data_IF_259599631656
#
_entry.id   IF_259599631656
#
_cell.length_a   1.000
_cell.length_b   1.000
_cell.length_c   1.000
_cell.angle_alpha   90.00
_cell.angle_beta   90.00
_cell.angle_gamma   90.00
#
_symmetry.space_group_name_H-M   'P 1'
#
loop_
_entity.id
_entity.type
_entity.pdbx_description
1 polymer ?
#
# COMPACT_ATOMS: atom_id res chain seq x y z
N UNK A 1 10.43 -12.93 20.85
CA UNK A 1 8.82 -12.97 20.13
C UNK A 1 8.27 -14.17 20.27
N UNK A 2 6.58 -14.52 20.46
CA UNK A 2 5.70 -15.50 20.18
C UNK A 2 5.22 -15.82 18.84
N UNK A 3 5.08 -16.94 18.33
CA UNK A 3 5.12 -16.94 17.09
C UNK A 3 3.58 -17.33 16.97
N UNK A 4 2.58 -16.96 16.85
CA UNK A 4 0.98 -16.91 16.76
C UNK A 4 0.92 -18.65 16.69
N UNK A 5 0.23 -19.64 16.78
CA UNK A 5 -0.49 -20.63 15.81
C UNK A 5 -1.04 -20.30 14.89
N UNK A 6 -2.29 -19.98 14.33
CA UNK A 6 -2.70 -19.10 13.61
C UNK A 6 -2.81 -17.37 13.00
N UNK A 7 -3.10 -16.99 11.88
CA UNK A 7 -3.00 -15.46 11.73
C UNK A 7 -4.17 -15.10 11.09
N UNK A 8 -4.68 -14.07 11.54
CA UNK A 8 -6.09 -13.68 11.02
C UNK A 8 -6.02 -12.31 10.82
N UNK A 9 -6.11 -11.70 9.67
CA UNK A 9 -6.21 -10.52 9.48
C UNK A 9 -6.93 -9.92 8.07
N UNK A 10 -8.02 -9.16 8.40
CA UNK A 10 -8.83 -8.76 6.67
C UNK A 10 -9.72 -9.85 6.46
N UNK A 11 -10.21 -10.97 7.17
CA UNK A 11 -10.81 -11.69 6.30
C UNK A 11 -9.49 -13.02 5.80
N UNK A 12 -8.11 -12.82 5.88
CA UNK A 12 -7.50 -13.59 5.10
C UNK A 12 -6.95 -14.48 6.28
N UNK A 13 -6.95 -15.93 5.98
CA UNK A 13 -6.47 -16.82 6.85
C UNK A 13 -4.88 -17.29 6.71
N UNK A 14 -4.00 -17.70 7.74
CA UNK A 14 -2.47 -18.12 7.27
C UNK A 14 -1.93 -18.81 8.39
N UNK A 15 -1.29 -19.65 8.57
CA UNK A 15 -0.07 -20.58 9.42
C UNK A 15 1.45 -19.52 9.25
N UNK A 16 1.64 -18.79 10.36
CA UNK A 16 2.97 -18.53 10.52
C UNK A 16 3.99 -19.67 9.91
N UNK A 17 4.98 -19.14 9.29
CA UNK A 17 5.98 -19.78 9.17
C UNK A 17 7.24 -19.80 9.95
N UNK A 18 7.98 -20.33 10.85
CA UNK A 18 8.72 -20.14 11.99
C UNK A 18 9.97 -18.93 11.22
N UNK A 19 10.47 -19.61 10.27
CA UNK A 19 11.36 -19.13 9.20
C UNK A 19 11.20 -17.90 8.74
N UNK A 20 10.05 -17.46 8.57
CA UNK A 20 10.03 -15.76 7.57
C UNK A 20 9.32 -14.90 9.00
N UNK A 21 8.32 -15.56 10.24
CA UNK A 21 7.56 -14.67 10.54
C UNK A 21 8.55 -13.90 11.50
N UNK A 22 8.24 -12.08 11.45
CA UNK A 22 9.18 -11.27 12.13
C UNK A 22 7.88 -10.03 12.18
N UNK A 23 6.76 -10.60 12.69
CA UNK A 23 5.58 -9.42 12.96
C UNK A 23 5.85 -9.49 14.49
N UNK A 24 6.12 -8.19 15.27
CA UNK A 24 6.45 -8.17 16.64
C UNK A 24 5.07 -8.15 17.08
N UNK A 25 4.69 -8.14 18.17
CA UNK A 25 3.60 -8.05 19.26
C UNK A 25 2.81 -6.78 19.07
N UNK A 26 3.50 -5.49 19.52
CA UNK A 26 3.26 -4.31 19.35
C UNK A 26 2.42 -3.67 17.50
N UNK A 27 2.99 -4.45 17.18
CA UNK A 27 2.45 -4.19 15.19
C UNK A 27 1.35 -5.31 15.20
N UNK A 28 1.45 -6.20 15.46
CA UNK A 28 -0.08 -7.10 15.77
C UNK A 28 -0.87 -6.21 16.46
N UNK A 29 -0.95 -6.08 17.95
CA UNK A 29 -2.07 -5.27 18.93
C UNK A 29 -2.64 -4.27 17.30
N UNK A 30 -1.77 -3.23 17.05
CA UNK A 30 -1.88 -2.33 16.32
C UNK A 30 -2.76 -2.66 15.08
N UNK A 31 -2.67 -3.69 14.38
CA UNK A 31 -3.72 -4.31 13.12
C UNK A 31 -5.08 -4.52 13.54
N UNK A 32 -5.28 -4.98 15.17
CA UNK A 32 -6.41 -5.34 15.31
C UNK A 32 -7.21 -3.74 16.04
N UNK A 33 -6.63 -2.93 16.59
CA UNK A 33 -6.61 -1.62 16.60
C UNK A 33 -7.79 -0.62 15.62
N UNK A 34 -7.50 0.54 16.34
CA UNK A 34 -8.63 1.52 15.39
C UNK A 34 -7.62 1.48 14.57
N UNK A 35 -8.69 2.30 13.35
CA UNK A 35 -8.33 2.87 11.64
C UNK A 35 -8.35 3.79 11.94
N UNK A 36 -7.23 4.61 11.60
CA UNK A 36 -7.57 6.49 11.79
C UNK A 36 -8.26 6.68 9.92
N UNK A 37 -7.81 5.94 9.10
CA UNK A 37 -8.39 6.54 7.74
C UNK A 37 -10.16 6.50 7.98
N UNK A 38 -10.04 5.23 8.57
CA UNK A 38 -12.04 4.87 8.75
C UNK A 38 -12.45 5.99 9.99
N UNK A 39 -11.90 6.40 10.51
CA UNK A 39 -12.80 6.90 12.01
C UNK A 39 -13.55 8.22 11.58
N UNK A 40 -14.33 8.77 11.88
CA UNK A 40 -15.05 9.99 11.54
C UNK A 40 -14.80 10.57 12.94
N UNK A 41 -14.49 12.13 12.51
CA UNK A 41 -13.94 13.00 13.01
C UNK A 41 -12.65 12.77 13.31
N UNK A 42 -12.02 11.92 12.97
CA UNK A 42 -10.32 11.64 12.60
C UNK A 42 -10.16 13.06 11.36
N UNK A 43 -8.88 13.62 12.23
CA UNK A 43 -8.28 14.62 10.94
C UNK A 43 -7.62 14.21 9.26
N UNK A 44 -7.37 12.91 9.70
CA UNK A 44 -6.67 11.70 8.36
C UNK A 44 -8.23 11.22 7.75
N UNK A 45 -8.98 10.73 8.66
CA UNK A 45 -10.01 10.87 7.70
C UNK A 45 -10.80 11.77 6.63
N UNK A 46 -10.49 13.04 7.50
CA UNK A 46 -11.27 14.41 6.64
C UNK A 46 -10.03 14.80 5.49
N UNK A 47 -9.09 14.57 6.13
CA UNK A 47 -7.95 15.29 5.00
C UNK A 47 -8.40 13.98 3.45
N UNK A 48 -8.21 12.73 3.53
CA UNK A 48 -8.43 11.46 2.70
C UNK A 48 -9.56 11.99 2.32
N UNK A 49 -10.77 12.48 2.96
CA UNK A 49 -12.17 12.21 2.12
C UNK A 49 -11.83 13.74 1.18
N UNK A 50 -11.27 14.57 1.87
CA UNK A 50 -10.88 15.77 0.85
C UNK A 50 -10.22 15.95 -0.93
N UNK A 51 -9.37 15.00 -0.88
CA UNK A 51 -8.85 14.21 -1.45
C UNK A 51 -9.13 13.57 -2.63
N UNK A 52 -9.89 12.57 -1.58
CA UNK A 52 -10.99 11.75 -2.84
C UNK A 52 -12.14 12.59 -3.31
N UNK A 53 -12.15 13.57 -2.75
CA UNK A 53 -13.77 14.33 -3.39
C UNK A 53 -13.33 15.31 -4.58
N UNK A 54 -12.16 15.94 -4.63
CA UNK A 54 -11.43 16.54 -5.31
C UNK A 54 -11.13 15.68 -6.41
N UNK A 55 -9.81 14.78 -5.91
CA UNK A 55 -10.58 13.49 -7.37
C UNK A 55 -11.24 13.69 -8.67
N UNK A 56 -12.54 13.19 -7.53
CA UNK A 56 -14.11 12.83 -8.35
C UNK A 56 -14.77 14.17 -8.86
N UNK A 57 -14.14 15.52 -8.17
CA UNK A 57 -14.60 16.70 -9.25
C UNK A 57 -13.69 16.74 -10.62
N UNK A 58 -12.34 16.16 -10.42
CA UNK A 58 -11.63 16.34 -11.92
C UNK A 58 -12.31 15.53 -12.83
N UNK A 59 -13.26 14.65 -13.30
CA UNK A 59 -14.36 14.27 -14.20
C UNK A 59 -14.62 15.08 -14.86
N UNK A 60 -14.04 14.57 -16.16
CA UNK A 60 -14.59 15.82 -17.07
C UNK A 60 -15.78 15.45 -17.94
N UNK A 61 -16.98 16.38 -17.65
CA UNK A 61 -18.09 15.67 -18.32
C UNK A 61 -17.45 15.28 -19.97
N UNK A 62 -18.49 14.15 -20.09
CA UNK A 62 -18.40 13.40 -21.87
C UNK A 62 -17.02 12.15 -22.05
N UNK A 63 -16.09 12.00 -20.92
CA UNK A 63 -15.76 10.47 -21.40
C UNK A 63 -16.35 9.38 -20.56
N UNK A 64 -16.58 8.07 -21.18
CA UNK A 64 -17.12 7.19 -20.15
C UNK A 64 -15.61 6.70 -19.49
N UNK A 65 -14.37 7.34 -19.81
CA UNK A 65 -13.08 7.00 -18.95
C UNK A 65 -13.29 7.20 -17.62
N UNK A 66 -13.77 8.50 -17.42
CA UNK A 66 -13.22 9.21 -16.05
C UNK A 66 -13.96 8.53 -14.47
N UNK A 67 -14.44 7.16 -14.53
CA UNK A 67 -14.97 6.97 -13.13
C UNK A 67 -13.50 6.37 -12.52
N UNK A 68 -12.78 7.09 -11.28
CA UNK A 68 -12.05 6.76 -10.03
C UNK A 68 -12.74 6.07 -9.49
N UNK A 69 -12.47 4.62 -9.32
CA UNK A 69 -13.20 3.73 -8.46
C UNK A 69 -12.28 3.88 -6.98
N UNK A 70 -13.05 3.97 -6.28
CA UNK A 70 -12.08 4.37 -4.49
C UNK A 70 -11.68 3.01 -3.78
N UNK A 71 -10.77 2.99 -3.54
CA UNK A 71 -10.87 0.99 -2.53
C UNK A 71 -9.84 1.62 -1.49
N UNK A 72 -10.91 1.45 -0.55
CA UNK A 72 -10.21 1.73 1.09
C UNK A 72 -10.45 0.52 2.20
N UNK A 73 -10.81 -0.67 1.57
CA UNK A 73 -11.02 -1.65 2.06
C UNK A 73 -10.07 -2.73 1.96
N UNK A 74 -8.94 -2.76 1.21
CA UNK A 74 -8.40 -3.56 0.33
C UNK A 74 -7.21 -4.43 1.72
N UNK A 75 -7.19 -5.37 1.77
CA UNK A 75 -6.13 -6.87 2.49
C UNK A 75 -5.14 -6.06 2.76
N UNK A 76 -4.75 -6.46 3.76
CA UNK A 76 -3.20 -5.26 4.46
C UNK A 76 -2.09 -6.96 4.05
N UNK A 77 -2.79 -8.04 4.22
CA UNK A 77 -1.85 -9.17 4.55
C UNK A 77 -2.46 -8.84 2.55
N UNK A 78 -0.64 -9.48 1.76
CA UNK A 78 -0.88 -9.58 0.62
C UNK A 78 0.25 -10.21 0.17
N UNK A 79 0.28 -10.68 -0.90
CA UNK A 79 1.36 -11.90 -1.63
C UNK A 79 2.23 -11.11 -1.82
N UNK A 80 3.56 -11.68 -0.73
CA UNK A 80 5.08 -10.69 -1.20
C UNK A 80 5.44 -10.73 -3.00
N UNK A 81 4.68 -11.86 -4.25
CA UNK A 81 4.72 -11.25 -4.99
C UNK A 81 4.49 -9.92 -5.71
N UNK A 82 3.27 -9.88 -5.17
CA UNK A 82 2.51 -8.27 -5.63
C UNK A 82 3.18 -7.34 -5.01
N UNK A 83 3.98 -7.26 -4.11
CA UNK A 83 4.32 -6.33 -3.25
C UNK A 83 5.85 -6.09 -4.12
N UNK A 84 6.77 -7.25 -4.38
CA UNK A 84 8.00 -6.77 -5.15
C UNK A 84 8.31 -7.39 -6.51
N UNK A 85 7.84 -8.38 -6.56
CA UNK A 85 8.05 -9.57 -7.86
C UNK A 85 7.40 -8.77 -9.06
N UNK A 86 6.11 -8.22 -9.06
CA UNK A 86 5.21 -7.66 -9.88
C UNK A 86 6.07 -6.31 -10.10
N UNK A 87 6.78 -5.87 -9.15
CA UNK A 87 7.51 -4.62 -9.85
C UNK A 87 8.55 -3.92 -9.89
N UNK A 88 9.58 -5.47 -10.30
CA UNK A 88 10.75 -5.87 -10.57
C UNK A 88 11.62 -5.09 -9.64
N UNK A 89 10.92 -5.44 -8.45
CA UNK A 89 12.29 -4.57 -7.58
C UNK A 89 13.45 -5.96 -6.90
N UNK A 90 14.45 -5.65 -7.55
CA UNK A 90 15.49 -6.51 -7.43
C UNK A 90 16.58 -6.38 -6.28
N UNK A 91 16.00 -5.71 -5.33
CA UNK A 91 16.85 -5.21 -4.14
C UNK A 91 16.04 -6.26 -3.05
N UNK A 92 16.97 -6.83 -2.07
CA UNK A 92 16.79 -7.02 -0.93
C UNK A 92 16.65 -6.32 -0.25
N UNK A 93 17.27 -5.00 -0.11
CA UNK A 93 16.97 -3.99 0.68
C UNK A 93 15.56 -3.71 1.34
N UNK A 94 14.65 -3.43 0.62
CA UNK A 94 13.06 -3.40 1.03
C UNK A 94 12.39 -4.86 1.20
N UNK A 95 13.09 -5.54 1.15
CA UNK A 95 12.22 -7.03 1.32
C UNK A 95 12.71 -7.12 2.88
N UNK A 96 14.02 -6.86 3.14
CA UNK A 96 14.09 -6.39 4.79
C UNK A 96 13.52 -6.00 5.53
N UNK A 97 12.81 -5.02 4.69
CA UNK A 97 11.71 -3.72 5.80
C UNK A 97 10.52 -4.23 5.60
N UNK A 98 10.52 -5.15 5.12
CA UNK A 98 8.93 -5.88 5.41
C UNK A 98 8.60 -6.63 6.30
N UNK A 99 7.30 -6.74 7.52
CA UNK A 99 6.77 -7.97 7.91
C UNK A 99 6.44 -8.92 7.56
N UNK A 100 6.70 -10.11 7.45
CA UNK A 100 6.11 -11.26 6.99
C UNK A 100 5.26 -12.43 7.69
N UNK A 101 4.87 -12.88 7.36
CA UNK A 101 3.74 -13.63 7.94
C UNK A 101 4.33 -15.56 8.05
N UNK A 102 4.35 -15.98 6.52
CA UNK A 102 4.85 -16.63 5.52
C UNK A 102 6.09 -16.19 4.07
N UNK A 103 7.11 -17.30 3.83
CA UNK A 103 7.28 -16.94 2.52
C UNK A 103 6.97 -16.26 1.90
N UNK A 104 5.52 -16.27 1.63
CA UNK A 104 4.63 -16.33 0.35
C UNK A 104 3.61 -14.75 0.69
N UNK A 105 3.46 -14.29 2.16
CA UNK A 105 2.23 -13.66 2.92
C UNK A 105 3.28 -12.32 3.50
N UNK A 106 3.23 -11.48 3.20
CA UNK A 106 3.60 -10.10 4.34
C UNK A 106 2.88 -9.14 4.32
N UNK A 107 2.68 -8.28 5.61
CA UNK A 107 2.03 -7.11 5.57
C UNK A 107 2.83 -6.17 3.80
N UNK A 108 1.46 -5.84 3.62
CA UNK A 108 1.98 -4.54 2.35
C UNK A 108 3.11 -3.73 3.06
N UNK A 109 4.33 -3.30 2.37
CA UNK A 109 5.14 -2.55 2.68
C UNK A 109 4.96 -0.95 1.98
N UNK A 110 3.79 -0.87 0.79
CA UNK A 110 3.55 0.08 0.01
C UNK A 110 1.92 -0.55 -0.43
N UNK A 111 1.63 0.84 -0.44
CA UNK A 111 -0.08 0.98 -1.01
C UNK A 111 0.12 0.21 -2.48
N UNK A 112 0.94 -0.23 -2.87
CA UNK A 112 0.61 -0.05 -4.27
C UNK A 112 0.94 -1.81 -4.43
N UNK A 113 1.31 -2.36 -3.36
CA UNK A 113 1.35 -4.08 -3.22
C UNK A 113 0.14 -4.11 -3.73
N UNK A 114 -1.07 -3.83 -3.61
CA UNK A 114 -2.47 -4.18 -4.10
C UNK A 114 -3.09 -3.78 -5.64
N UNK A 115 -2.23 -3.06 -6.50
CA UNK A 115 -2.27 -2.55 -7.62
C UNK A 115 -2.66 -3.91 -8.66
N UNK A 116 -1.98 -5.07 -8.05
CA UNK A 116 -1.48 -5.78 -9.32
C UNK A 116 -2.93 -6.79 -9.60
N UNK A 117 -3.49 -6.48 -8.17
CA UNK A 117 -4.79 -7.29 -8.16
C UNK A 117 -5.55 -6.44 -8.40
N UNK A 118 -5.78 -5.21 -8.58
CA UNK A 118 -7.42 -4.44 -8.75
C UNK A 118 -7.09 -4.17 -10.34
N UNK A 119 -5.96 -4.64 -11.15
CA UNK A 119 -5.43 -4.63 -12.03
C UNK A 119 -6.13 -5.81 -12.72
N UNK A 120 -5.95 -6.74 -12.08
CA UNK A 120 -5.95 -7.91 -12.56
C UNK A 120 -7.80 -8.27 -12.82
N UNK A 121 -8.53 -7.56 -11.62
CA UNK A 121 -9.58 -7.26 -11.94
C UNK A 121 -10.53 -6.43 -12.50
N UNK A 122 -9.39 -6.03 -13.49
CA UNK A 122 -10.12 -4.67 -14.46
C UNK A 122 -9.99 -3.46 -14.46
N UNK A 123 -9.80 -2.57 -12.99
CA UNK A 123 -10.03 -1.23 -13.15
C UNK A 123 -8.78 -1.20 -13.64
N UNK A 124 -8.78 0.43 -14.27
CA UNK A 124 -7.77 1.05 -15.06
C UNK A 124 -7.70 2.47 -14.08
N UNK A 125 -8.80 2.96 -13.81
CA UNK A 125 -8.82 4.42 -13.67
C UNK A 125 -9.28 4.16 -11.64
N UNK A 126 -8.41 4.37 -10.72
CA UNK A 126 -8.96 3.80 -9.13
C UNK A 126 -7.72 4.61 -8.22
N UNK A 127 -8.22 4.58 -7.09
CA UNK A 127 -7.74 5.28 -5.66
C UNK A 127 -7.41 4.53 -4.94
N UNK A 128 -6.30 4.08 -4.71
CA UNK A 128 -6.31 3.40 -3.31
C UNK A 128 -5.87 4.15 -2.00
N UNK A 129 -6.76 3.57 -0.80
CA UNK A 129 -6.34 4.61 0.63
C UNK A 129 -6.63 3.62 1.47
N UNK A 130 -5.04 3.33 2.27
CA UNK A 130 -5.40 2.96 3.67
C UNK A 130 -3.76 2.83 3.93
N UNK A 131 -3.41 2.18 4.87
CA UNK A 131 -2.01 1.71 5.45
C UNK A 131 -0.76 0.94 4.78
N UNK A 132 0.08 1.05 5.35
CA UNK A 132 1.07 0.24 5.31
C UNK A 132 2.16 0.25 5.89
N UNK A 133 2.98 -0.86 6.14
CA UNK A 133 3.78 -1.40 6.93
C UNK A 133 4.98 -1.99 6.97
N UNK A 134 6.28 -0.93 7.68
CA UNK A 134 7.42 -1.35 7.35
C UNK A 134 8.68 -1.28 8.82
N UNK A 135 9.54 -1.91 8.61
CA UNK A 135 10.27 -2.25 9.57
C UNK A 135 11.22 -0.97 9.67
N UNK A 136 11.77 -0.34 10.35
CA UNK A 136 12.53 0.68 10.44
C UNK A 136 12.14 2.30 10.07
N UNK A 137 12.99 3.07 10.48
CA UNK A 137 12.77 4.32 9.77
C UNK A 137 13.42 5.05 8.88
N UNK A 138 12.77 4.49 7.16
CA UNK A 138 13.24 5.07 6.23
C UNK A 138 12.93 6.54 5.84
N UNK A 139 13.43 7.65 5.62
CA UNK A 139 13.05 8.83 5.78
C UNK A 139 12.21 8.95 4.31
N UNK A 140 11.29 10.30 4.08
CA UNK A 140 10.34 10.14 3.07
C UNK A 140 10.98 9.99 1.37
N UNK A 141 12.97 10.16 1.90
CA UNK A 141 13.69 10.53 0.67
C UNK A 141 13.67 9.25 0.19
N UNK A 142 13.22 8.19 0.38
CA UNK A 142 13.41 7.26 -0.70
C UNK A 142 12.49 6.85 -1.92
N UNK A 143 11.58 7.28 -1.42
CA UNK A 143 10.48 7.75 -2.85
C UNK A 143 10.90 8.25 -4.39
N UNK A 144 11.90 8.46 -4.03
CA UNK A 144 12.67 9.10 -5.69
C UNK A 144 13.35 8.11 -5.72
N UNK A 145 13.90 7.03 -5.48
CA UNK A 145 14.20 5.74 -5.40
C UNK A 145 13.55 4.79 -6.45
N UNK A 146 12.34 4.12 -6.32
CA UNK A 146 11.38 3.78 -6.55
C UNK A 146 10.91 4.08 -7.98
N UNK A 147 10.65 5.57 -7.85
CA UNK A 147 10.95 6.49 -9.28
C UNK A 147 11.83 5.73 -10.67
N UNK A 148 13.30 5.25 -9.89
CA UNK A 148 14.27 4.40 -10.55
C UNK A 148 14.31 3.33 -10.74
N UNK A 149 13.62 2.53 -9.94
CA UNK A 149 13.24 0.96 -9.99
C UNK A 149 12.29 0.78 -11.47
N UNK A 150 11.40 1.79 -11.73
CA UNK A 150 10.44 1.51 -12.37
C UNK A 150 11.10 1.47 -13.93
N UNK A 151 12.23 1.50 -14.36
CA UNK A 151 13.03 1.79 -15.64
C UNK A 151 12.44 1.32 -16.92
N UNK A 152 11.56 0.17 -16.80
CA UNK A 152 11.08 -0.70 -18.28
C UNK A 152 9.99 -1.09 -18.00
N UNK A 153 9.15 -0.78 -19.49
CA UNK A 153 7.88 -0.77 -19.68
C UNK A 153 6.32 -0.69 -18.84
N UNK A 154 7.01 -0.87 -17.10
CA UNK A 154 5.99 -0.79 -16.13
C UNK A 154 5.89 1.08 -15.97
N UNK A 155 6.47 1.54 -16.24
CA UNK A 155 6.51 3.15 -15.97
C UNK A 155 5.26 3.52 -17.00
N UNK A 156 4.95 3.08 -18.29
CA UNK A 156 3.67 3.14 -19.14
C UNK A 156 2.60 2.89 -18.60
N UNK A 157 2.63 2.36 -17.17
CA UNK A 157 1.19 1.69 -16.37
C UNK A 157 1.23 1.96 -15.60
N UNK A 158 2.73 2.87 -14.38
CA UNK A 158 2.43 3.82 -13.12
C UNK A 158 2.61 5.43 -13.42
N UNK A 159 2.35 5.78 -14.56
CA UNK A 159 2.61 7.09 -15.05
C UNK A 159 2.18 8.03 -14.09
N UNK A 160 0.85 7.88 -13.68
CA UNK A 160 0.19 8.90 -12.49
C UNK A 160 0.49 8.20 -10.79
N UNK A 161 0.85 6.99 -10.64
CA UNK A 161 1.19 6.89 -8.70
C UNK A 161 1.58 8.24 -8.35
N UNK A 162 0.42 8.74 -7.95
CA UNK A 162 1.18 9.95 -6.83
C UNK A 162 0.74 9.27 -4.98
N UNK A 163 1.67 8.62 -4.49
CA UNK A 163 1.45 8.58 -3.26
C UNK A 163 1.36 9.63 -2.31
N UNK A 164 0.37 10.45 -1.66
CA UNK A 164 -0.07 11.11 -0.57
C UNK A 164 0.11 10.89 0.85
N UNK A 165 1.67 10.68 1.53
CA UNK A 165 1.54 10.56 2.76
C UNK A 165 0.62 10.91 3.70
N UNK A 166 -0.17 10.92 4.38
CA UNK A 166 -1.17 11.45 5.58
C UNK A 166 -0.44 11.99 6.60
N UNK A 167 0.15 10.94 7.41
CA UNK A 167 0.87 11.16 8.96
C UNK A 167 1.62 9.96 8.56
N UNK A 168 2.97 10.53 9.57
CA UNK A 168 3.80 9.02 9.67
C UNK A 168 3.60 9.06 11.47
N UNK A 169 3.37 7.92 12.46
CA UNK A 169 3.03 7.78 13.35
C UNK A 169 4.53 6.94 13.63
N UNK A 170 5.40 7.30 13.68
CA UNK A 170 6.61 6.87 13.68
C UNK A 170 6.57 6.90 15.86
N UNK A 171 6.74 5.87 16.20
CA UNK A 171 6.82 5.46 17.66
C UNK A 171 7.86 4.41 17.79
N UNK A 172 9.38 5.46 18.72
CA UNK A 172 10.48 4.69 18.27
C UNK A 172 10.14 4.01 19.80
N UNK A 173 10.07 2.46 20.27
CA UNK A 173 10.44 1.99 21.32
C UNK A 173 11.49 1.21 21.36
N UNK A 174 12.19 1.37 22.47
CA UNK A 174 13.69 1.67 22.97
C UNK A 174 14.42 0.44 22.28
N UNK A 175 13.49 -0.66 21.23
CA UNK A 175 14.55 -1.48 20.68
C UNK A 175 13.86 -1.99 19.57
N UNK A 176 13.01 -1.69 19.02
CA UNK A 176 12.63 -1.61 17.31
C UNK A 176 11.59 -0.50 17.12
N UNK A 177 11.70 0.03 16.20
CA UNK A 177 11.42 1.38 15.48
C UNK A 177 10.14 0.60 13.91
N UNK A 178 8.92 1.04 14.36
CA UNK A 178 8.10 0.34 13.19
C UNK A 178 7.49 1.86 12.86
N UNK A 179 7.12 1.95 11.32
CA UNK A 179 6.07 3.06 10.55
C UNK A 179 4.70 2.14 10.51
N UNK A 180 3.97 2.82 10.91
CA UNK A 180 2.78 2.87 9.82
C UNK A 180 2.70 4.02 9.52
N UNK A 181 2.53 4.15 7.72
CA UNK A 181 2.61 4.80 6.62
C UNK A 181 1.10 4.72 6.38
N UNK A 182 0.30 6.16 6.68
CA UNK A 182 -0.84 6.29 5.94
C UNK A 182 -0.90 6.76 4.53
N UNK A 183 -1.83 6.26 3.34
CA UNK A 183 -1.32 7.07 2.11
C UNK A 183 -2.49 6.59 1.46
N UNK A 184 -2.76 7.68 0.32
CA UNK A 184 -3.53 7.45 -0.76
C UNK A 184 -2.83 7.58 -1.93
N UNK A 185 -2.65 6.22 -2.83
CA UNK A 185 -2.13 5.96 -4.32
C UNK A 185 -3.23 6.44 -5.35
N UNK A 186 -2.78 7.27 -6.39
CA UNK A 186 -3.83 7.42 -7.40
C UNK A 186 -3.04 7.01 -8.48
N UNK A 187 -4.14 5.88 -9.35
CA UNK A 187 -3.70 5.12 -10.77
C UNK A 187 -4.45 6.09 -12.07
N UNK A 188 -3.78 6.62 -12.69
CA UNK A 188 -5.27 7.31 -13.72
C UNK A 188 -4.15 6.65 -15.21
N UNK A 189 -4.81 6.01 -16.20
CA UNK A 189 -4.24 5.16 -17.40
C UNK A 189 -5.70 6.14 -18.27
N UNK A 190 -4.80 7.35 -18.78
CA UNK A 190 -4.97 7.83 -20.61
C UNK A 190 -4.37 6.63 -21.27
N UNK A 191 -5.02 6.34 -22.37
CA UNK A 191 -4.54 6.04 -23.50
C UNK A 191 -4.25 7.13 -24.58
N UNK A 192 -2.76 7.41 -24.17
CA UNK A 192 -2.53 8.30 -25.59
C UNK A 192 -2.68 7.44 -26.99
N UNK A 193 -4.17 7.37 -27.30
CA UNK A 193 -4.14 7.39 -28.90
C UNK A 193 -3.21 7.98 -29.55
N UNK A 194 -1.81 7.01 -29.67
CA UNK A 194 -1.16 7.17 -30.80
C UNK A 194 -2.27 7.09 -31.94
N UNK A 195 -2.33 8.09 -32.20
CA UNK A 195 -3.08 7.61 -34.37
C UNK A 195 -1.57 7.27 -35.18
N UNK A 196 -2.15 6.01 -35.16
CA UNK A 196 -1.27 5.24 -36.13
C UNK A 196 -1.44 5.86 -37.60
#
# INVERSE_FOLDING_TARGET
MSIPKTFHLDGIYCLPEHEFYNLPNNVFEKLHGNRPLKENGNKIHTIKNMIINNILKMKKPNTDESLFQIFENEPRLVRTYDTFDCFLIEEDNHRKDAYYITRNMCLRNWLYGIMPDIMRRGFKNFVICGESYEIGFESLYEHSRLRNCFKTKILNYLRMAIQIPLINNAKTTSNHSFLVKQTIVLNHMSIISSKI
#
